data_IF_252642860627
#
_entry.id   IF_252642860627
#
_cell.length_a   1.000
_cell.length_b   1.000
_cell.length_c   1.000
_cell.angle_alpha   90.00
_cell.angle_beta   90.00
_cell.angle_gamma   90.00
#
_symmetry.space_group_name_H-M   'P 1'
#
loop_
_entity.id
_entity.type
_entity.pdbx_description
1 polymer ?
#
# COMPACT_ATOMS: atom_id res chain seq x y z
N UNK A 1 62.40 31.36 -26.91
CA UNK A 1 61.71 30.55 -26.73
C UNK A 1 60.51 30.82 -26.03
N UNK A 2 59.17 31.33 -26.21
CA UNK A 2 58.12 31.96 -25.17
C UNK A 2 57.63 30.43 -24.52
N UNK A 3 58.50 30.68 -23.13
CA UNK A 3 57.30 29.59 -22.17
C UNK A 3 56.31 29.86 -21.91
N UNK A 4 55.95 28.54 -22.15
CA UNK A 4 53.86 28.79 -22.19
C UNK A 4 54.26 28.45 -20.15
N UNK A 5 53.19 29.48 -19.91
CA UNK A 5 53.11 29.04 -18.61
C UNK A 5 52.45 27.65 -17.65
N UNK A 6 52.87 27.03 -17.26
CA UNK A 6 52.46 25.58 -16.31
C UNK A 6 50.66 25.46 -16.49
N UNK A 7 50.37 26.79 -15.78
CA UNK A 7 48.86 26.79 -15.65
C UNK A 7 48.02 27.01 -16.75
N UNK A 8 48.45 26.67 -17.93
CA UNK A 8 47.54 26.87 -19.56
C UNK A 8 47.78 25.57 -19.67
N UNK A 9 49.02 24.96 -19.35
CA UNK A 9 49.09 23.40 -19.94
C UNK A 9 48.16 22.58 -18.85
N UNK A 10 48.34 22.99 -17.99
CA UNK A 10 47.31 22.49 -16.92
C UNK A 10 45.83 22.30 -16.97
N UNK A 11 45.14 23.62 -17.68
CA UNK A 11 43.87 23.89 -17.78
C UNK A 11 43.73 23.30 -19.75
N UNK A 12 44.62 23.03 -20.05
CA UNK A 12 44.45 22.29 -21.75
C UNK A 12 43.90 20.72 -20.90
N UNK A 13 44.98 20.39 -20.57
CA UNK A 13 45.09 18.97 -19.87
C UNK A 13 44.00 18.67 -18.85
N UNK A 14 43.29 19.57 -18.22
CA UNK A 14 42.02 19.16 -17.69
C UNK A 14 40.95 19.42 -18.72
N UNK A 15 40.49 20.15 -19.53
CA UNK A 15 40.00 20.23 -20.71
C UNK A 15 39.69 19.24 -21.40
N UNK A 16 40.59 18.72 -22.09
CA UNK A 16 40.71 17.05 -22.55
C UNK A 16 40.49 16.37 -21.76
N UNK A 17 40.60 15.73 -20.66
CA UNK A 17 39.98 14.62 -19.69
C UNK A 17 38.39 15.29 -19.93
N UNK A 18 37.79 16.11 -19.13
CA UNK A 18 36.68 16.37 -19.22
C UNK A 18 35.92 15.98 -20.29
N UNK A 19 36.64 16.37 -21.77
CA UNK A 19 36.21 15.92 -22.98
C UNK A 19 35.87 14.19 -23.29
N UNK A 20 36.74 13.66 -22.99
CA UNK A 20 36.59 12.42 -23.09
C UNK A 20 35.50 11.42 -21.60
N UNK A 21 35.95 12.31 -21.04
CA UNK A 21 34.13 11.80 -19.76
C UNK A 21 33.07 12.05 -20.18
N UNK A 22 32.62 13.55 -20.82
CA UNK A 22 32.00 13.07 -22.17
C UNK A 22 31.33 12.32 -22.60
N UNK A 23 32.59 11.97 -23.86
CA UNK A 23 31.66 10.99 -24.39
C UNK A 23 31.45 9.73 -24.42
N UNK A 24 32.60 9.53 -22.76
CA UNK A 24 32.09 7.89 -22.18
C UNK A 24 30.34 8.00 -21.53
N UNK A 25 29.73 9.29 -21.39
CA UNK A 25 28.58 9.46 -20.65
C UNK A 25 27.59 9.75 -21.49
N UNK A 26 27.87 10.02 -22.87
CA UNK A 26 27.28 10.73 -23.70
C UNK A 26 27.15 8.68 -24.76
N UNK A 27 27.94 7.89 -24.39
CA UNK A 27 28.15 6.62 -25.29
C UNK A 27 26.99 5.60 -23.96
N UNK A 28 26.89 6.02 -22.96
CA UNK A 28 26.30 5.62 -21.82
C UNK A 28 25.06 5.86 -22.11
N UNK A 29 24.68 7.16 -22.53
CA UNK A 29 23.32 7.59 -22.14
C UNK A 29 22.81 7.38 -23.89
N UNK A 30 23.08 7.08 -24.56
CA UNK A 30 22.49 6.29 -25.73
C UNK A 30 22.66 4.78 -25.56
N UNK A 31 23.49 4.13 -24.85
CA UNK A 31 22.98 2.37 -24.55
C UNK A 31 21.80 2.45 -23.66
N UNK A 32 21.38 3.11 -22.77
CA UNK A 32 20.63 3.67 -22.18
C UNK A 32 18.80 3.76 -22.65
N UNK A 33 19.47 4.77 -23.68
CA UNK A 33 18.30 5.25 -24.36
C UNK A 33 17.68 3.98 -25.83
N UNK A 34 18.70 3.18 -25.88
CA UNK A 34 18.56 1.97 -26.76
C UNK A 34 17.29 0.93 -26.13
N UNK A 35 17.85 0.79 -24.57
CA UNK A 35 17.15 -0.44 -24.10
C UNK A 35 16.23 0.01 -23.67
N UNK A 36 15.78 2.07 -23.54
CA UNK A 36 14.53 2.03 -23.21
C UNK A 36 13.81 1.49 -24.24
N UNK A 37 13.85 2.32 -25.87
CA UNK A 37 13.09 1.84 -26.65
C UNK A 37 12.72 0.46 -26.93
N UNK A 38 13.87 -0.60 -26.70
CA UNK A 38 12.89 -1.76 -26.80
C UNK A 38 12.22 -2.07 -25.90
N UNK A 39 12.34 -1.56 -24.32
CA UNK A 39 11.35 -2.02 -24.14
C UNK A 39 9.67 -1.37 -23.63
N UNK A 40 9.62 -0.02 -24.53
CA UNK A 40 9.04 0.70 -24.90
C UNK A 40 8.07 -0.47 -26.67
N UNK A 41 9.05 -1.18 -27.19
CA UNK A 41 8.71 -1.74 -27.85
C UNK A 41 7.66 -2.69 -27.39
N UNK A 42 8.39 -3.38 -26.60
CA UNK A 42 7.43 -4.25 -25.94
C UNK A 42 6.23 -4.37 -25.60
N UNK A 43 6.26 -3.43 -24.82
CA UNK A 43 5.22 -2.27 -24.03
C UNK A 43 4.19 -1.68 -24.61
N UNK A 44 4.55 -0.85 -25.53
CA UNK A 44 4.22 -0.06 -26.71
C UNK A 44 4.40 -0.11 -27.74
N UNK A 45 3.74 -1.64 -28.87
CA UNK A 45 4.54 -1.60 -30.38
C UNK A 45 4.18 -0.27 -31.21
N UNK A 46 3.06 0.64 -30.63
CA UNK A 46 2.68 1.47 -31.50
C UNK A 46 3.49 2.77 -31.77
N UNK A 47 3.86 3.10 -30.47
CA UNK A 47 4.56 4.28 -30.72
C UNK A 47 6.12 3.91 -31.27
N UNK A 48 6.66 3.27 -31.31
CA UNK A 48 7.71 2.46 -32.29
C UNK A 48 7.76 3.15 -33.33
N UNK A 49 6.84 3.68 -34.30
CA UNK A 49 6.61 4.45 -35.49
C UNK A 49 6.75 5.80 -35.49
N UNK A 50 6.68 6.55 -34.21
CA UNK A 50 7.59 7.81 -33.58
C UNK A 50 8.94 7.50 -33.59
N UNK A 51 9.42 6.68 -32.88
CA UNK A 51 11.01 6.47 -32.94
C UNK A 51 11.59 6.75 -34.09
N UNK A 52 11.03 5.61 -34.47
CA UNK A 52 11.61 5.17 -36.15
C UNK A 52 11.95 6.67 -36.80
N UNK A 53 10.69 7.48 -37.09
CA UNK A 53 10.14 8.76 -37.75
C UNK A 53 11.24 9.88 -37.32
N UNK A 54 12.11 9.79 -35.87
CA UNK A 54 12.99 10.13 -35.34
C UNK A 54 14.52 10.89 -36.30
N UNK A 55 14.50 11.92 -36.58
CA UNK A 55 15.61 12.48 -37.23
C UNK A 55 17.17 11.81 -36.02
N UNK A 56 18.15 11.78 -36.78
CA UNK A 56 19.27 11.19 -36.06
C UNK A 56 20.15 12.34 -35.42
N UNK A 57 19.60 12.73 -34.11
CA UNK A 57 20.39 13.72 -33.39
C UNK A 57 20.91 13.14 -32.14
N UNK A 58 22.02 13.64 -31.29
CA UNK A 58 22.87 13.35 -30.56
C UNK A 58 22.32 12.78 -29.38
N UNK A 59 22.43 11.84 -28.80
CA UNK A 59 22.05 11.37 -27.89
C UNK A 59 21.39 12.03 -26.74
N UNK A 60 21.34 13.38 -26.04
CA UNK A 60 20.73 14.11 -25.18
C UNK A 60 20.17 15.54 -25.93
N UNK A 61 19.95 15.22 -27.15
CA UNK A 61 18.57 15.84 -27.81
C UNK A 61 17.25 14.97 -27.80
N UNK A 62 17.69 13.60 -28.04
CA UNK A 62 16.48 12.42 -28.55
C UNK A 62 15.18 12.45 -27.11
N UNK A 63 14.05 12.42 -28.36
CA UNK A 63 12.93 12.54 -27.42
C UNK A 63 12.66 11.21 -26.21
N UNK A 64 12.09 10.97 -25.16
CA UNK A 64 12.01 10.16 -25.15
C UNK A 64 10.34 9.58 -24.84
N UNK A 65 9.71 10.28 -25.68
CA UNK A 65 8.38 9.69 -25.90
C UNK A 65 7.54 9.34 -25.13
N UNK A 66 7.51 10.28 -23.97
CA UNK A 66 6.68 9.88 -22.81
C UNK A 66 5.46 10.32 -23.37
N UNK A 67 4.36 10.03 -22.09
CA UNK A 67 2.49 10.22 -22.41
C UNK A 67 2.48 11.60 -22.38
N UNK A 68 3.49 12.48 -21.78
CA UNK A 68 3.69 13.99 -21.84
C UNK A 68 3.47 14.55 -23.56
N UNK A 69 4.64 13.72 -24.02
CA UNK A 69 4.65 13.98 -25.18
C UNK A 69 3.54 14.40 -26.49
N UNK A 70 2.53 13.68 -25.91
CA UNK A 70 1.82 13.18 -26.74
C UNK A 70 0.47 13.86 -26.51
N UNK A 71 0.05 14.03 -27.40
CA UNK A 71 -1.64 15.00 -27.36
C UNK A 71 -2.54 13.99 -27.29
N UNK A 72 -3.84 14.34 -26.44
CA UNK A 72 -4.97 13.76 -26.04
C UNK A 72 -5.92 12.86 -27.12
N UNK A 73 -5.34 13.13 -28.33
CA UNK A 73 -6.13 12.32 -29.39
C UNK A 73 -4.55 11.39 -30.07
N UNK A 74 -3.48 11.59 -29.83
CA UNK A 74 -2.74 10.57 -30.09
C UNK A 74 -2.60 9.51 -28.78
N UNK A 75 -3.18 10.15 -27.82
CA UNK A 75 -3.18 8.69 -26.36
C UNK A 75 -4.31 7.89 -26.69
N UNK A 76 -5.37 7.84 -27.53
CA UNK A 76 -6.27 7.05 -28.50
C UNK A 76 -5.62 6.10 -29.19
N UNK A 77 -5.40 6.94 -30.02
CA UNK A 77 -3.97 6.08 -31.47
C UNK A 77 -3.67 4.84 -30.77
N UNK A 78 -2.37 5.66 -30.02
CA UNK A 78 -1.44 4.83 -29.19
C UNK A 78 -2.04 3.84 -28.35
N UNK A 79 -2.77 3.44 -28.08
CA UNK A 79 -3.36 3.18 -26.75
C UNK A 79 -2.98 3.17 -25.64
N UNK A 80 -2.57 4.40 -25.42
CA UNK A 80 -2.03 4.86 -24.27
C UNK A 80 -2.82 5.01 -22.94
N UNK A 81 -4.26 5.32 -23.19
CA UNK A 81 -5.33 5.52 -22.84
C UNK A 81 -5.80 3.95 -21.52
N UNK A 82 -5.64 3.00 -22.51
CA UNK A 82 -6.12 1.41 -22.44
C UNK A 82 -4.66 0.93 -20.67
N UNK A 83 -3.73 1.25 -21.09
CA UNK A 83 -2.24 1.08 -20.79
C UNK A 83 -2.31 1.56 -19.53
N UNK A 84 -2.99 3.32 -19.35
CA UNK A 84 -3.03 3.99 -17.97
C UNK A 84 -4.25 3.45 -17.24
N UNK A 85 -5.49 2.59 -17.90
CA UNK A 85 -6.25 2.13 -16.97
C UNK A 85 -5.41 0.62 -16.61
N UNK A 86 -5.20 -0.04 -17.03
CA UNK A 86 -4.10 -1.01 -16.47
C UNK A 86 -3.48 -0.70 -15.20
N UNK A 87 -2.20 0.52 -15.74
CA UNK A 87 -1.63 0.86 -14.73
C UNK A 87 -2.00 1.28 -13.61
N UNK A 88 -3.33 1.91 -13.50
CA UNK A 88 -3.66 2.35 -12.10
C UNK A 88 -4.51 1.13 -11.69
N UNK A 89 -4.91 -0.19 -11.61
CA UNK A 89 -5.24 -1.27 -10.95
C UNK A 89 -4.16 -1.85 -10.53
N UNK A 90 -3.11 -1.77 -11.20
CA UNK A 90 -1.69 -2.37 -10.83
C UNK A 90 -1.38 -1.78 -9.50
N UNK A 91 -1.35 -0.33 -9.43
CA UNK A 91 -1.08 0.62 -8.91
C UNK A 91 -1.97 0.12 -7.28
N UNK A 92 -3.05 0.26 -7.54
CA UNK A 92 -4.29 0.04 -6.41
C UNK A 92 -3.80 -1.46 -5.68
N UNK A 93 -3.42 -2.64 -6.79
CA UNK A 93 -2.87 -3.44 -6.01
C UNK A 93 -1.71 -3.52 -4.84
N UNK A 94 -0.75 -2.17 -5.46
CA UNK A 94 0.34 -2.55 -4.92
C UNK A 94 0.02 -1.80 -3.59
N UNK A 95 -0.67 -1.05 -3.86
CA UNK A 95 -1.24 -0.39 -2.67
C UNK A 95 -2.01 -0.79 -1.24
N UNK A 96 -2.72 -1.84 -1.91
CA UNK A 96 -3.27 -3.05 -1.15
C UNK A 96 -2.64 -4.12 -0.45
N UNK A 97 -1.61 -4.42 -1.35
CA UNK A 97 -0.12 -5.33 -0.81
C UNK A 97 0.45 -4.55 0.39
N UNK A 98 0.29 -3.18 -0.21
CA UNK A 98 1.31 -2.49 0.92
C UNK A 98 0.42 -2.23 2.60
N UNK A 99 -0.30 -1.96 2.45
CA UNK A 99 -1.32 -1.96 3.27
C UNK A 99 -1.78 -3.15 4.01
N UNK A 100 -1.74 -4.26 2.93
CA UNK A 100 -1.78 -5.75 4.24
C UNK A 100 -0.18 -6.28 4.55
N UNK A 101 0.58 -5.72 3.86
CA UNK A 101 1.92 -5.75 5.29
C UNK A 101 2.39 -4.76 6.01
N UNK A 102 1.57 -3.75 5.87
CA UNK A 102 1.15 -2.89 7.02
C UNK A 102 0.70 -3.17 8.62
N UNK A 103 -0.56 -4.18 8.29
CA UNK A 103 -1.35 -4.72 8.92
C UNK A 103 -0.41 -5.54 9.76
N UNK A 104 -0.26 -6.93 8.91
CA UNK A 104 0.26 -7.99 9.46
C UNK A 104 1.50 -7.11 10.63
N UNK A 105 2.45 -6.63 10.00
CA UNK A 105 3.77 -5.70 10.54
C UNK A 105 3.17 -5.10 11.94
N UNK A 106 1.54 -4.64 12.02
CA UNK A 106 1.30 -4.08 13.65
C UNK A 106 0.45 -4.68 13.80
N UNK A 107 -0.50 -6.42 13.86
CA UNK A 107 -0.14 -7.43 14.17
C UNK A 107 0.54 -8.21 15.47
N UNK A 108 1.83 -8.51 14.34
CA UNK A 108 2.98 -8.89 14.84
C UNK A 108 3.56 -8.27 15.98
N UNK A 109 3.74 -6.93 15.98
CA UNK A 109 3.87 -5.62 16.94
C UNK A 109 2.99 -5.66 17.96
N UNK A 110 1.92 -6.00 17.97
CA UNK A 110 0.73 -5.69 18.69
C UNK A 110 0.71 -6.87 19.57
N UNK A 111 1.08 -8.40 18.91
CA UNK A 111 1.51 -10.05 19.63
C UNK A 111 2.59 -9.58 20.71
N UNK A 112 3.80 -9.13 20.32
CA UNK A 112 4.87 -9.43 20.61
C UNK A 112 4.58 -8.11 22.01
N UNK A 113 4.05 -7.08 21.81
CA UNK A 113 3.92 -6.21 23.35
C UNK A 113 2.33 -6.98 24.39
N UNK A 114 2.00 -7.36 23.95
CA UNK A 114 0.91 -8.28 24.60
C UNK A 114 1.78 -9.86 25.37
N UNK A 115 2.65 -10.28 24.33
CA UNK A 115 3.57 -11.31 24.89
C UNK A 115 4.81 -10.74 26.12
N UNK A 116 4.97 -9.44 25.91
CA UNK A 116 5.71 -8.42 26.84
C UNK A 116 5.22 -8.35 28.13
N UNK A 117 3.84 -7.88 28.28
CA UNK A 117 3.40 -7.56 28.97
C UNK A 117 2.54 -8.64 29.60
N UNK A 118 2.26 -9.54 29.21
CA UNK A 118 1.98 -11.04 29.92
C UNK A 118 3.42 -11.78 30.73
N UNK A 119 4.12 -11.44 30.30
CA UNK A 119 5.26 -11.79 30.98
C UNK A 119 5.76 -10.88 32.33
N UNK A 120 5.81 -9.03 31.68
CA UNK A 120 6.35 -8.56 32.72
C UNK A 120 5.13 -8.68 34.33
N UNK A 121 3.81 -9.09 33.88
CA UNK A 121 2.75 -9.53 34.89
C UNK A 121 2.73 -10.53 35.42
N UNK A 122 3.05 -11.52 34.74
CA UNK A 122 3.30 -12.89 35.33
C UNK A 122 4.37 -12.90 36.53
N UNK A 123 5.17 -12.09 36.09
CA UNK A 123 6.35 -11.77 37.33
C UNK A 123 6.01 -11.42 38.29
N UNK A 124 4.99 -10.25 38.23
CA UNK A 124 4.30 -9.53 39.21
C UNK A 124 3.11 -10.30 40.02
N UNK A 125 2.81 -11.43 39.21
CA UNK A 125 1.39 -12.39 39.80
C UNK A 125 2.25 -13.42 40.73
N UNK A 126 2.52 -12.99 41.59
CA UNK A 126 2.75 -14.44 42.88
C UNK A 126 1.57 -14.55 43.29
N UNK A 127 1.00 -16.10 42.44
CA UNK A 127 -0.25 -16.03 43.41
C UNK A 127 -0.77 -17.69 41.92
N UNK A 128 -0.41 -17.99 41.05
CA UNK A 128 -0.70 -19.06 39.99
C UNK A 128 -0.22 -19.55 39.51
N UNK A 129 0.97 -20.97 40.41
CA UNK A 129 2.00 -21.88 39.77
C UNK A 129 1.70 -22.64 39.04
N UNK A 130 0.16 -23.41 39.42
CA UNK A 130 -0.17 -24.59 39.41
C UNK A 130 -1.14 -25.15 38.18
N UNK A 131 -1.66 -24.48 37.66
CA UNK A 131 -2.26 -24.96 36.18
C UNK A 131 -1.19 -24.30 34.31
N UNK A 132 -0.03 -24.45 34.49
CA UNK A 132 0.56 -24.78 33.22
C UNK A 132 1.40 -25.46 33.10
N UNK A 133 1.12 -26.80 32.90
CA UNK A 133 0.95 -27.97 32.35
C UNK A 133 0.79 -28.34 30.56
N UNK A 134 -0.19 -27.12 30.46
CA UNK A 134 -0.56 -27.40 29.05
C UNK A 134 -0.03 -26.61 27.73
N UNK A 135 1.13 -25.79 28.37
CA UNK A 135 1.73 -24.56 27.44
C UNK A 135 3.23 -24.97 27.20
N UNK A 136 3.91 -26.42 27.06
CA UNK A 136 5.09 -26.79 26.60
C UNK A 136 4.91 -27.07 24.86
N UNK A 137 4.01 -27.41 24.65
CA UNK A 137 3.99 -27.54 23.12
C UNK A 137 4.26 -26.28 22.19
N UNK A 138 4.28 -24.89 21.99
CA UNK A 138 4.54 -24.03 21.20
C UNK A 138 5.90 -24.11 20.70
N UNK A 139 6.07 -24.86 19.34
CA UNK A 139 6.83 -24.72 18.74
C UNK A 139 7.86 -23.62 18.70
N UNK A 140 9.14 -23.05 18.54
CA UNK A 140 9.67 -21.92 17.94
C UNK A 140 9.34 -21.90 16.42
N UNK A 141 9.12 -19.90 15.85
CA UNK A 141 8.97 -20.21 14.68
C UNK A 141 10.07 -20.38 13.86
N UNK A 142 9.59 -21.64 12.52
CA UNK A 142 10.63 -22.02 11.88
C UNK A 142 11.42 -21.10 11.29
N UNK A 143 12.32 -22.00 10.25
CA UNK A 143 13.27 -20.93 8.83
C UNK A 143 12.25 -20.04 8.34
N UNK A 144 11.17 -20.18 7.79
CA UNK A 144 10.39 -19.43 7.54
C UNK A 144 10.74 -17.80 7.68
N UNK A 145 10.01 -17.97 9.16
CA UNK A 145 9.71 -16.25 9.78
C UNK A 145 11.40 -15.71 9.93
N UNK A 146 12.48 -16.19 9.17
CA UNK A 146 13.98 -15.85 9.19
C UNK A 146 13.84 -15.28 7.73
N UNK A 147 13.56 -15.76 6.98
CA UNK A 147 13.15 -15.55 5.73
C UNK A 147 12.25 -13.98 5.50
N UNK A 148 11.11 -14.35 5.63
CA UNK A 148 10.57 -13.34 5.74
C UNK A 148 11.03 -11.82 6.22
N UNK A 149 11.49 -12.17 7.02
CA UNK A 149 12.56 -10.39 8.15
C UNK A 149 13.65 -10.24 7.45
N UNK A 150 14.18 -11.08 6.40
CA UNK A 150 15.28 -10.46 5.59
C UNK A 150 14.67 -9.89 4.16
N UNK A 151 13.76 -10.50 4.04
CA UNK A 151 12.28 -10.31 2.48
C UNK A 151 12.02 -8.81 2.99
N UNK A 152 12.01 -8.21 4.29
CA UNK A 152 11.15 -7.12 5.12
C UNK A 152 12.26 -6.23 4.73
N UNK A 153 13.31 -6.33 5.14
CA UNK A 153 14.89 -5.57 5.21
C UNK A 153 15.08 -4.99 4.00
N UNK A 154 15.28 -5.71 2.99
CA UNK A 154 15.22 -5.44 1.75
C UNK A 154 14.60 -4.49 0.74
N UNK A 155 13.53 -4.17 1.68
CA UNK A 155 12.21 -3.42 0.64
C UNK A 155 11.83 -1.93 0.99
N UNK A 156 13.49 -1.90 2.50
CA UNK A 156 13.25 -0.34 3.33
C UNK A 156 13.97 0.86 2.14
N UNK A 157 13.41 1.79 1.70
CA UNK A 157 14.41 2.82 1.37
C UNK A 157 14.53 2.84 0.03
N UNK A 158 12.98 2.63 -1.21
CA UNK A 158 13.71 3.52 -2.67
C UNK A 158 12.53 4.34 -2.71
N UNK A 159 12.44 5.39 -3.26
CA UNK A 159 10.89 6.50 -3.71
C UNK A 159 10.73 4.63 -4.87
N UNK A 160 9.32 4.56 -4.37
CA UNK A 160 8.80 3.54 -6.28
C UNK A 160 8.08 4.49 -6.59
N UNK A 161 8.72 4.75 -7.87
CA UNK A 161 8.26 5.07 -9.36
C UNK A 161 7.99 3.71 -9.73
N UNK A 162 6.73 4.05 -10.90
CA UNK A 162 6.22 3.08 -10.97
C UNK A 162 7.18 1.95 -12.17
N UNK A 163 6.84 0.54 -11.95
CA UNK A 163 7.31 -0.31 -12.92
C UNK A 163 7.70 0.00 -14.47
N UNK A 164 7.13 0.98 -15.02
CA UNK A 164 6.83 1.34 -16.22
C UNK A 164 8.30 2.23 -16.50
N UNK A 165 8.40 2.93 -15.63
CA UNK A 165 9.44 4.31 -15.54
C UNK A 165 10.70 3.71 -14.61
N UNK A 166 11.16 2.47 -13.84
CA UNK A 166 12.66 1.89 -13.69
C UNK A 166 13.04 2.02 -15.07
N UNK A 167 14.12 2.63 -14.65
CA UNK A 167 15.69 2.64 -15.31
C UNK A 167 16.54 1.82 -14.04
N UNK A 168 16.41 0.17 -14.60
CA UNK A 168 17.08 -0.72 -13.53
C UNK A 168 16.93 -2.26 -13.79
N UNK A 169 17.86 -2.76 -14.45
CA UNK A 169 17.92 -4.36 -14.19
C UNK A 169 16.58 -5.35 -13.99
N UNK A 170 15.71 -5.47 -15.68
CA UNK A 170 14.88 -6.27 -15.98
C UNK A 170 16.31 -7.83 -16.41
N UNK A 171 16.32 -8.70 -15.38
CA UNK A 171 16.82 -9.68 -16.23
C UNK A 171 16.45 -10.16 -17.39
N UNK A 172 16.95 -11.02 -18.61
CA UNK A 172 16.72 -10.95 -20.18
C UNK A 172 14.65 -11.26 -19.68
N UNK A 173 13.62 -10.13 -20.45
CA UNK A 173 12.52 -10.83 -20.76
C UNK A 173 12.23 -11.46 -21.53
N UNK A 174 13.26 -12.21 -22.72
CA UNK A 174 13.23 -13.35 -23.67
C UNK A 174 12.75 -14.58 -23.08
N UNK A 175 13.00 -14.95 -21.77
CA UNK A 175 13.57 -16.48 -21.83
C UNK A 175 12.23 -16.78 -21.18
N UNK A 176 11.33 -15.89 -20.69
CA UNK A 176 10.25 -16.50 -19.32
C UNK A 176 9.04 -16.14 -20.23
N UNK A 177 7.89 -16.05 -20.99
CA UNK A 177 6.76 -15.97 -21.02
C UNK A 177 5.91 -16.61 -20.61
N UNK A 178 6.07 -17.31 -19.88
CA UNK A 178 5.11 -17.93 -18.68
C UNK A 178 5.52 -17.12 -17.22
N UNK A 179 6.20 -16.64 -16.93
CA UNK A 179 6.22 -15.85 -15.79
C UNK A 179 5.37 -14.55 -15.70
N UNK A 180 4.96 -13.56 -17.21
CA UNK A 180 4.35 -12.79 -17.65
C UNK A 180 3.06 -13.33 -17.45
N UNK A 181 2.77 -14.49 -18.16
CA UNK A 181 1.15 -14.78 -18.03
C UNK A 181 0.98 -15.64 -16.10
N UNK A 182 2.00 -16.11 -15.77
CA UNK A 182 1.99 -16.47 -14.09
C UNK A 182 1.73 -15.42 -13.39
N UNK A 183 2.34 -14.37 -13.72
CA UNK A 183 2.40 -13.19 -12.99
C UNK A 183 0.64 -12.41 -12.71
N UNK A 184 0.19 -12.44 -14.55
CA UNK A 184 -0.98 -11.42 -15.00
C UNK A 184 -2.03 -12.74 -14.13
N UNK A 185 -1.72 -14.21 -14.05
CA UNK A 185 -2.84 -15.11 -13.54
C UNK A 185 -2.98 -14.91 -12.09
N UNK A 186 -1.45 -15.03 -11.56
CA UNK A 186 -1.11 -14.95 -9.90
C UNK A 186 -2.36 -13.42 -9.38
N UNK A 187 -1.51 -12.56 -10.35
CA UNK A 187 -2.29 -11.43 -9.76
C UNK A 187 -3.66 -10.91 -9.84
N UNK A 188 -4.33 -11.34 -10.36
CA UNK A 188 -6.08 -11.56 -10.40
C UNK A 188 -6.02 -12.61 -9.72
N UNK A 189 -5.83 -13.88 -9.45
CA UNK A 189 -6.15 -14.06 -8.55
C UNK A 189 -6.04 -13.83 -7.02
N UNK A 190 -5.33 -12.79 -6.83
CA UNK A 190 -4.60 -11.81 -5.73
C UNK A 190 -5.67 -10.98 -5.16
N UNK A 191 -5.85 -10.33 -6.33
CA UNK A 191 -6.50 -9.11 -6.41
C UNK A 191 -8.49 -9.42 -6.37
N UNK A 192 -8.57 -10.78 -6.70
CA UNK A 192 -10.17 -12.05 -6.52
C UNK A 192 -9.83 -12.13 -4.93
N UNK A 193 -8.73 -12.70 -4.07
CA UNK A 193 -9.07 -12.64 -2.68
C UNK A 193 -8.59 -11.11 -2.21
N UNK A 194 -8.60 -10.73 -2.42
CA UNK A 194 -8.39 -8.59 -1.44
C UNK A 194 -9.89 -8.67 -1.68
N UNK A 195 -10.55 -9.06 -3.05
CA UNK A 195 -11.57 -8.25 -2.69
C UNK A 195 -12.60 -8.98 -1.94
N UNK A 196 -12.70 -10.07 -2.08
CA UNK A 196 -13.55 -11.53 -0.67
C UNK A 196 -12.59 -11.15 0.61
N UNK A 197 -11.79 -10.69 0.77
CA UNK A 197 -11.00 -10.08 2.21
C UNK A 197 -11.82 -9.06 2.44
N UNK A 198 -11.78 -7.66 1.36
CA UNK A 198 -12.25 -6.82 1.38
C UNK A 198 -14.35 -7.10 2.27
N UNK A 199 -14.75 -7.93 1.21
CA UNK A 199 -16.41 -8.45 1.40
C UNK A 199 -16.36 -8.95 2.56
N UNK A 200 -15.60 -9.92 3.26
CA UNK A 200 -15.74 -10.82 4.25
C UNK A 200 -15.21 -9.66 5.20
N UNK A 201 -14.62 -8.65 5.55
CA UNK A 201 -14.36 -7.99 6.62
C UNK A 201 -15.54 -6.94 6.75
N UNK A 202 -15.73 -6.65 5.48
CA UNK A 202 -17.23 -5.80 5.39
C UNK A 202 -18.20 -6.13 6.11
N UNK A 203 -18.29 -7.63 5.74
CA UNK A 203 -19.34 -8.57 6.55
C UNK A 203 -19.13 -8.99 8.28
N UNK A 204 -17.84 -8.72 8.24
CA UNK A 204 -17.45 -8.97 9.75
C UNK A 204 -18.11 -8.19 10.96
N UNK A 205 -17.57 -6.59 9.90
CA UNK A 205 -17.89 -5.39 10.74
C UNK A 205 -19.52 -5.17 11.06
N UNK A 206 -19.61 -5.85 10.07
CA UNK A 206 -21.48 -5.41 9.94
C UNK A 206 -22.04 -6.42 11.40
N UNK A 207 -21.60 -7.94 11.60
CA UNK A 207 -21.30 -8.57 12.71
C UNK A 207 -21.17 -8.12 13.46
N UNK A 208 -19.72 -7.84 13.61
CA UNK A 208 -19.53 -7.03 15.34
C UNK A 208 -20.42 -5.83 15.67
N UNK A 209 -20.32 -4.75 14.83
CA UNK A 209 -21.55 -3.94 15.14
C UNK A 209 -23.22 -4.30 15.67
N UNK A 210 -23.59 -5.37 15.00
CA UNK A 210 -25.04 -6.05 15.24
C UNK A 210 -24.64 -6.43 16.75
N UNK A 211 -23.83 -7.33 16.71
CA UNK A 211 -23.30 -7.97 17.77
C UNK A 211 -23.24 -6.97 19.44
N UNK A 212 -22.42 -5.47 19.06
CA UNK A 212 -22.53 -4.94 20.30
C UNK A 212 -23.56 -4.04 20.30
N UNK A 213 -24.38 -3.91 19.45
CA UNK A 213 -25.86 -3.10 20.22
C UNK A 213 -26.63 -4.21 20.50
N UNK A 214 -26.62 -5.34 20.18
CA UNK A 214 -27.30 -6.54 21.03
C UNK A 214 -26.81 -7.02 22.35
N UNK A 215 -25.35 -6.85 23.07
CA UNK A 215 -24.94 -6.60 23.63
C UNK A 215 -25.17 -5.85 24.98
N UNK A 216 -25.53 -4.80 24.30
CA UNK A 216 -25.62 -3.84 25.02
C UNK A 216 -27.18 -3.54 25.90
N UNK A 217 -27.97 -3.78 24.46
CA UNK A 217 -29.25 -4.16 25.05
C UNK A 217 -29.76 -5.00 26.32
N UNK A 218 -29.08 -6.09 26.12
CA UNK A 218 -29.13 -7.37 27.15
C UNK A 218 -28.80 -6.89 28.31
N UNK A 219 -27.80 -6.16 28.15
CA UNK A 219 -26.73 -5.68 29.84
C UNK A 219 -27.76 -5.03 30.44
N UNK A 220 -28.67 -3.75 29.33
CA UNK A 220 -29.34 -2.76 29.93
C UNK A 220 -30.36 -3.34 30.74
N UNK A 221 -30.94 -4.69 30.19
CA UNK A 221 -32.13 -5.37 30.53
C UNK A 221 -32.18 -6.26 31.89
N UNK A 222 -30.56 -6.43 31.84
CA UNK A 222 -30.43 -7.63 33.12
C UNK A 222 -30.10 -6.27 34.35
N UNK A 223 -29.48 -5.20 33.89
CA UNK A 223 -29.52 -3.90 35.16
C UNK A 223 -30.91 -3.82 35.48
N UNK A 224 -32.09 -3.23 34.70
CA UNK A 224 -33.37 -2.83 34.70
C UNK A 224 -34.05 -3.85 36.10
N UNK A 225 -33.88 -5.52 35.58
CA UNK A 225 -34.19 -6.30 36.51
C UNK A 225 -33.53 -5.94 37.68
N UNK A 226 -32.29 -6.09 38.10
CA UNK A 226 -31.57 -5.80 39.00
C UNK A 226 -32.28 -4.32 39.57
N UNK A 227 -32.46 -3.83 38.74
CA UNK A 227 -33.13 -2.32 39.79
C UNK A 227 -34.48 -2.64 40.08
N UNK A 228 -35.71 -3.70 39.87
CA UNK A 228 -36.65 -4.15 40.42
C UNK A 228 -36.54 -4.86 40.85
N UNK A 229 -35.39 -5.68 41.45
CA UNK A 229 -35.24 -6.70 42.45
C UNK A 229 -34.67 -5.79 43.71
N UNK A 230 -34.20 -4.30 43.89
CA UNK A 230 -33.74 -3.81 44.72
C UNK A 230 -34.33 -3.03 45.43
N UNK A 231 -35.59 -3.32 45.39
CA UNK A 231 -36.75 -2.15 46.09
C UNK A 231 -36.28 -1.81 47.21
N UNK A 232 -35.61 -2.84 48.03
CA UNK A 232 -35.52 -2.57 49.73
C UNK A 232 -34.52 -1.49 49.96
N UNK A 233 -33.49 -1.29 48.80
CA UNK A 233 -32.30 -0.54 48.90
C UNK A 233 -32.42 0.43 47.63
N UNK A 234 -32.93 1.80 48.43
CA UNK A 234 -32.68 2.74 47.25
C UNK A 234 -31.41 2.95 46.92
N UNK A 235 -30.39 2.86 47.65
CA UNK A 235 -29.08 3.40 47.04
C UNK A 235 -28.81 2.15 45.77
N UNK A 236 -29.00 1.18 46.08
CA UNK A 236 -28.39 -0.25 45.01
C UNK A 236 -29.89 0.04 43.82
N UNK A 237 -30.61 0.43 43.74
CA UNK A 237 -32.27 0.64 42.70
C UNK A 237 -31.47 1.47 42.14
N UNK A 238 -30.87 3.07 42.67
CA UNK A 238 -30.42 4.06 41.54
C UNK A 238 -29.54 3.62 40.78
N UNK A 239 -27.92 3.07 41.66
CA UNK A 239 -26.81 2.55 40.38
C UNK A 239 -27.71 2.03 39.69
N UNK A 240 -28.49 0.70 40.16
CA UNK A 240 -28.67 0.17 39.03
C UNK A 240 -29.48 0.51 37.44
N UNK A 241 -30.47 1.28 38.03
CA UNK A 241 -30.69 2.31 36.78
C UNK A 241 -29.90 3.29 36.53
N UNK A 242 -29.30 4.17 37.32
CA UNK A 242 -28.35 4.73 36.07
C UNK A 242 -27.20 3.83 35.05
N UNK A 243 -27.23 2.68 35.95
CA UNK A 243 -26.44 1.64 34.78
C UNK A 243 -27.18 1.10 34.03
N UNK A 244 -27.91 1.11 34.06
CA UNK A 244 -29.51 0.65 32.54
C UNK A 244 -29.41 1.82 31.87
N UNK A 245 -29.05 3.13 32.01
CA UNK A 245 -29.52 3.76 31.07
C UNK A 245 -28.03 4.40 30.24
N UNK A 246 -27.13 3.98 31.41
CA UNK A 246 -26.12 4.37 30.63
C UNK A 246 -25.52 2.92 29.14
N UNK A 247 -26.07 1.82 29.52
CA UNK A 247 -25.84 0.77 28.54
C UNK A 247 -27.02 1.15 27.54
N UNK A 248 -28.16 1.71 27.59
CA UNK A 248 -28.98 2.32 26.35
C UNK A 248 -28.45 3.41 25.97
N UNK A 249 -27.47 4.14 26.45
CA UNK A 249 -26.76 5.64 25.64
C UNK A 249 -26.06 4.75 24.77
N UNK A 250 -25.34 3.76 25.52
CA UNK A 250 -24.14 3.29 24.34
C UNK A 250 -24.57 2.49 23.36
N UNK A 251 -26.19 1.55 23.39
CA UNK A 251 -26.61 1.17 22.19
C UNK A 251 -26.77 1.92 21.39
N UNK A 252 -27.24 3.36 21.65
CA UNK A 252 -27.75 4.27 20.87
C UNK A 252 -26.47 4.57 19.75
N UNK A 253 -25.66 4.86 20.80
CA UNK A 253 -24.40 5.27 19.83
C UNK A 253 -23.78 4.73 19.09
N UNK A 254 -23.45 3.05 19.94
CA UNK A 254 -23.45 2.22 18.42
C UNK A 254 -24.29 2.44 17.25
N UNK A 255 -25.35 1.97 17.53
CA UNK A 255 -26.49 2.67 16.38
C UNK A 255 -26.37 3.65 15.12
N UNK A 256 -26.23 4.64 15.76
CA UNK A 256 -26.06 5.89 15.12
C UNK A 256 -24.52 6.26 14.80
N UNK A 257 -23.38 5.50 15.27
CA UNK A 257 -22.04 5.37 14.13
C UNK A 257 -21.90 5.01 13.32
N UNK A 258 -22.88 4.14 12.86
CA UNK A 258 -22.21 3.07 11.84
C UNK A 258 -23.17 3.73 10.60
N UNK A 259 -24.51 4.16 10.35
CA UNK A 259 -24.82 5.84 9.18
C UNK A 259 -23.37 6.33 9.22
N UNK A 260 -22.77 6.95 9.99
CA UNK A 260 -21.76 8.02 9.86
C UNK A 260 -20.36 7.04 9.28
N UNK A 261 -20.30 5.97 9.34
CA UNK A 261 -19.24 5.20 8.68
C UNK A 261 -19.55 5.31 7.32
N UNK A 262 -20.65 5.35 7.47
CA UNK A 262 -21.40 4.63 5.72
C UNK A 262 -21.20 6.13 4.65
N UNK A 263 -21.12 7.01 5.45
CA UNK A 263 -21.92 8.62 4.76
C UNK A 263 -20.31 8.85 4.67
N UNK A 264 -19.31 8.52 4.88
CA UNK A 264 -18.05 9.14 5.16
C UNK A 264 -17.42 8.28 3.63
N UNK A 265 -17.94 7.69 3.02
CA UNK A 265 -17.15 6.86 2.23
C UNK A 265 -16.56 5.29 1.86
N UNK A 266 -16.60 4.92 3.04
CA UNK A 266 -15.98 3.99 3.17
C UNK A 266 -16.94 2.09 2.47
N UNK A 267 -18.57 2.88 2.05
CA UNK A 267 -19.04 2.37 1.91
C UNK A 267 -20.55 2.80 0.68
N UNK A 268 -20.16 4.02 0.40
CA UNK A 268 -20.82 4.36 -0.32
C UNK A 268 -19.98 4.54 -2.08
N UNK A 269 -20.48 3.33 -2.60
CA UNK A 269 -19.75 2.99 -4.06
C UNK A 269 -19.79 3.94 -5.21
N UNK A 270 -20.22 5.42 -5.14
CA UNK A 270 -20.32 6.52 -6.04
C UNK A 270 -18.98 7.39 -6.02
N UNK A 271 -18.53 7.64 -5.11
CA UNK A 271 -17.38 8.67 -5.26
C UNK A 271 -16.70 8.20 -5.88
N UNK A 272 -15.91 6.79 -6.19
CA UNK A 272 -14.66 6.40 -7.32
C UNK A 272 -14.90 6.47 -8.68
N UNK A 273 -16.06 6.43 -9.19
CA UNK A 273 -16.72 6.43 -10.21
C UNK A 273 -16.58 8.36 -10.48
N UNK A 274 -16.86 9.18 -9.80
CA UNK A 274 -16.87 10.31 -10.39
C UNK A 274 -15.53 10.93 -9.95
N UNK A 275 -14.69 10.79 -9.06
CA UNK A 275 -13.49 11.07 -8.91
C UNK A 275 -12.56 11.08 -10.06
N UNK A 276 -12.86 9.64 -11.11
CA UNK A 276 -11.99 9.95 -12.52
C UNK A 276 -12.25 10.15 -13.30
N UNK A 277 -13.97 10.93 -13.65
CA UNK A 277 -14.19 11.82 -14.21
C UNK A 277 -14.22 13.33 -14.58
N UNK A 278 -13.65 13.37 -13.47
CA UNK A 278 -13.90 15.68 -13.57
C UNK A 278 -12.66 16.46 -13.21
N UNK A 279 -11.61 15.19 -12.84
CA UNK A 279 -9.87 16.29 -12.78
C UNK A 279 -9.70 17.30 -12.24
N UNK A 280 -10.65 17.68 -11.47
CA UNK A 280 -10.61 19.06 -10.62
C UNK A 280 -10.60 18.63 -8.88
N UNK A 281 -9.37 19.50 -8.46
CA UNK A 281 -9.06 19.30 -6.98
C UNK A 281 -9.66 20.48 -6.30
N UNK A 282 -10.89 20.52 -5.92
CA UNK A 282 -11.59 21.16 -5.34
C UNK A 282 -11.03 20.68 -3.33
N UNK A 283 -10.09 21.25 -3.02
CA UNK A 283 -10.02 21.62 -1.55
C UNK A 283 -11.48 21.58 -0.53
N UNK A 284 -11.44 20.11 0.06
CA UNK A 284 -12.82 20.39 1.11
C UNK A 284 -11.84 21.14 1.98
N UNK A 285 -12.71 22.37 2.98
CA UNK A 285 -12.70 23.10 3.77
C UNK A 285 -12.93 22.14 4.99
N UNK A 286 -12.07 22.26 6.17
CA UNK A 286 -11.86 21.98 7.53
C UNK A 286 -12.95 22.97 8.21
N UNK A 287 -14.27 22.59 8.77
CA UNK A 287 -14.75 23.32 9.71
C UNK A 287 -14.47 22.71 10.87
#
# INVERSE_FOLDING_TARGET
MSDIPRHALQKKAKANADDVDLVVEQHHLAADLKKWHEQQQQICPKVVSYVIAEPDTPSEKKRLFLPSDFSSTDHQKLGLVTLAVEELKLREGEANDALRNLREHIWHSQALRQRKNLRGNAVRVHGQEWNTRAISGVERPGPLYQECQRAAQLRRWGKVEGWIWRKGYHGNLSDMPWILNAHFTAAKVQWHWALQSLTADKKKLKFLHRSSGAQYRKMESVWHVLAQDSVNNPGKQAYAYNTAQMYQTMAREAEESFPKLGAHGLFGGTCLKQWVCTGTFQRIPYH
#
